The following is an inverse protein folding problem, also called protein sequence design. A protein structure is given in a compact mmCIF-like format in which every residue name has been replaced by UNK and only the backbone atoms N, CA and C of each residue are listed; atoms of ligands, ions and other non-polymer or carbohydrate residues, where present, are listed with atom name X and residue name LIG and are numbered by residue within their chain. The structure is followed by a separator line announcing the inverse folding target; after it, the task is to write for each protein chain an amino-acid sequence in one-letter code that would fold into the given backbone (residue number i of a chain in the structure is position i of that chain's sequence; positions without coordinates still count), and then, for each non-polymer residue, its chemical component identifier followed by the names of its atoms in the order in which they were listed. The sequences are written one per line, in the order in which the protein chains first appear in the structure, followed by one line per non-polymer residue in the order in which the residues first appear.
data_IF_295206330672
#
_entry.id   IF_295206330672
#
_cell.length_a   1.000
_cell.length_b   1.000
_cell.length_c   1.000
_cell.angle_alpha   90.00
_cell.angle_beta   90.00
_cell.angle_gamma   90.00
#
_symmetry.space_group_name_H-M   'P 1'
#
loop_
_entity.id
_entity.type
_entity.pdbx_description
1 polymer ?
#
# COMPACT_ATOMS: atom_id res chain seq x y z
N UNK A 1 4.19 34.19 26.23
CA UNK A 1 5.89 34.22 25.85
C UNK A 1 6.02 33.41 24.94
N UNK A 2 7.10 33.84 24.36
CA UNK A 2 7.83 33.60 22.72
C UNK A 2 8.62 32.50 23.02
N UNK A 3 8.36 31.23 22.46
CA UNK A 3 8.94 30.23 22.33
C UNK A 3 10.21 30.47 21.77
N UNK A 4 11.76 29.74 22.35
CA UNK A 4 13.09 30.44 21.86
C UNK A 4 13.21 29.71 20.49
N UNK A 5 14.10 30.14 19.65
CA UNK A 5 13.96 29.50 18.44
C UNK A 5 15.10 28.69 18.10
N UNK A 6 15.05 27.85 17.09
CA UNK A 6 15.76 26.79 16.97
C UNK A 6 17.32 27.02 16.16
N UNK A 7 18.29 26.99 17.19
CA UNK A 7 19.75 27.83 16.66
C UNK A 7 20.08 27.08 15.74
N UNK A 8 20.22 27.77 14.55
CA UNK A 8 20.97 27.32 13.53
C UNK A 8 22.44 26.24 13.36
N UNK A 9 22.37 25.11 13.10
CA UNK A 9 23.62 24.11 13.27
C UNK A 9 24.79 24.46 12.53
N UNK A 10 26.02 24.39 13.32
CA UNK A 10 27.35 24.63 13.16
C UNK A 10 27.73 24.73 11.81
N UNK A 11 28.33 25.23 11.08
CA UNK A 11 29.00 25.20 9.60
C UNK A 11 29.59 24.00 9.24
N UNK A 12 30.16 23.19 10.34
CA UNK A 12 30.83 21.48 10.24
C UNK A 12 30.22 20.66 10.27
N UNK A 13 29.00 20.73 11.20
CA UNK A 13 27.39 19.89 10.80
C UNK A 13 26.81 19.97 9.64
N UNK A 14 26.98 20.95 9.17
CA UNK A 14 26.06 21.82 7.75
C UNK A 14 26.77 20.73 6.83
N UNK A 15 27.53 20.83 6.46
CA UNK A 15 28.94 20.43 4.92
C UNK A 15 28.61 18.92 5.42
N UNK A 16 29.17 18.51 6.81
CA UNK A 16 28.56 16.90 7.34
C UNK A 16 27.08 16.44 6.68
N UNK A 17 26.21 17.09 6.81
CA UNK A 17 24.99 16.47 6.50
C UNK A 17 24.74 16.91 4.92
N UNK A 18 25.23 17.93 4.32
CA UNK A 18 25.02 17.66 2.87
C UNK A 18 26.00 16.82 2.07
N UNK A 19 27.28 16.55 2.62
CA UNK A 19 27.77 15.45 2.00
C UNK A 19 27.38 13.92 2.54
N UNK A 20 26.33 13.58 3.24
CA UNK A 20 25.68 12.36 3.57
C UNK A 20 24.53 12.43 2.45
N UNK A 21 23.57 13.50 2.30
CA UNK A 21 22.44 13.18 1.29
C UNK A 21 23.22 13.93 -0.25
N UNK A 22 24.56 13.79 -0.26
CA UNK A 22 25.00 13.95 -1.73
C UNK A 22 24.91 12.22 -1.71
N UNK A 23 25.77 11.93 -0.65
CA UNK A 23 26.53 10.41 -0.81
C UNK A 23 25.45 9.04 -1.29
N UNK A 24 23.93 9.47 0.12
CA UNK A 24 22.70 8.77 -0.51
C UNK A 24 22.17 8.89 -1.60
N UNK A 25 21.97 10.06 -1.99
CA UNK A 25 21.82 10.59 -3.27
C UNK A 25 22.66 9.97 -4.41
N UNK A 26 23.38 10.12 -4.59
CA UNK A 26 24.25 9.11 -5.45
C UNK A 26 24.33 7.33 -5.86
N UNK A 27 24.38 6.99 -4.09
CA UNK A 27 23.64 5.55 -4.13
C UNK A 27 22.61 5.19 -5.28
N UNK A 28 21.73 6.26 -4.83
CA UNK A 28 19.81 6.14 -4.94
C UNK A 28 19.96 6.21 -6.62
N UNK A 29 20.14 7.09 -7.13
CA UNK A 29 20.86 7.40 -8.50
C UNK A 29 21.42 6.15 -9.21
N UNK A 30 22.59 5.47 -8.76
CA UNK A 30 23.33 4.57 -9.23
C UNK A 30 22.65 3.20 -9.12
N UNK A 31 22.02 2.74 -8.12
CA UNK A 31 20.91 1.53 -8.21
C UNK A 31 19.84 2.07 -9.48
N UNK A 32 19.50 3.13 -9.62
CA UNK A 32 18.14 3.47 -10.68
C UNK A 32 18.90 3.00 -12.14
N UNK A 33 20.33 4.06 -12.06
CA UNK A 33 20.20 3.24 -13.71
C UNK A 33 20.87 1.96 -13.36
N UNK A 34 21.42 1.15 -12.54
CA UNK A 34 21.82 -0.55 -12.70
C UNK A 34 19.96 -1.36 -13.24
N UNK A 35 19.24 -0.64 -12.61
CA UNK A 35 17.70 -1.42 -12.85
C UNK A 35 16.99 -0.41 -14.18
N UNK A 36 17.64 0.28 -14.32
CA UNK A 36 17.32 1.03 -15.63
C UNK A 36 17.90 -0.01 -16.91
N UNK A 37 19.27 0.05 -16.63
CA UNK A 37 19.86 -1.18 -18.14
C UNK A 37 19.60 -2.27 -17.56
N UNK A 38 18.88 -2.93 -16.40
CA UNK A 38 18.63 -4.40 -16.38
C UNK A 38 17.06 -4.29 -17.56
N UNK A 39 16.31 -2.87 -16.98
CA UNK A 39 14.75 -3.21 -17.61
C UNK A 39 14.83 -3.13 -18.99
N UNK A 40 15.50 -1.95 -19.90
CA UNK A 40 16.35 -1.11 -20.93
C UNK A 40 16.56 -2.66 -21.82
N UNK A 41 17.62 -3.40 -21.11
CA UNK A 41 18.01 -4.86 -21.94
C UNK A 41 17.03 -6.13 -22.13
N UNK A 42 16.15 -6.25 -20.93
CA UNK A 42 14.97 -7.16 -21.18
C UNK A 42 14.14 -6.33 -22.36
N UNK A 43 13.73 -5.04 -22.12
CA UNK A 43 13.01 -3.84 -23.27
C UNK A 43 13.67 -4.59 -24.70
N UNK A 44 14.88 -4.12 -25.26
CA UNK A 44 15.75 -4.98 -26.66
C UNK A 44 15.51 -6.09 -27.00
N UNK A 45 15.21 -7.05 -25.87
CA UNK A 45 15.15 -8.48 -26.20
C UNK A 45 13.88 -8.51 -26.39
N UNK A 46 12.79 -7.81 -25.81
CA UNK A 46 11.35 -8.21 -26.35
C UNK A 46 11.42 -7.95 -27.87
N UNK A 47 11.57 -6.44 -27.86
CA UNK A 47 11.60 -5.68 -29.49
C UNK A 47 12.44 -6.84 -30.20
N UNK A 48 13.65 -7.34 -30.10
CA UNK A 48 14.19 -7.97 -31.02
C UNK A 48 13.70 -9.48 -31.02
N UNK A 49 12.74 -10.09 -30.09
CA UNK A 49 12.03 -11.10 -30.51
C UNK A 49 10.34 -11.10 -31.14
N UNK A 50 9.77 -9.97 -30.70
CA UNK A 50 8.18 -9.56 -30.98
C UNK A 50 7.84 -8.21 -31.20
N UNK A 51 8.53 -7.54 -32.23
CA UNK A 51 8.57 -6.12 -31.95
C UNK A 51 7.22 -5.70 -32.33
N UNK A 52 6.12 -6.01 -33.16
CA UNK A 52 4.42 -6.18 -32.94
C UNK A 52 3.66 -6.55 -32.18
N UNK A 53 4.08 -7.09 -30.93
CA UNK A 53 3.29 -7.81 -29.63
C UNK A 53 4.04 -6.55 -28.71
N UNK A 54 4.93 -6.16 -28.70
CA UNK A 54 5.70 -5.38 -27.48
C UNK A 54 5.04 -3.96 -27.31
N UNK A 55 4.68 -3.48 -28.36
CA UNK A 55 3.93 -2.26 -28.69
C UNK A 55 2.66 -2.03 -28.72
N UNK A 56 1.65 -3.38 -28.60
CA UNK A 56 0.53 -3.52 -28.42
C UNK A 56 -0.19 -3.30 -27.35
N UNK A 57 -1.25 -3.29 -26.96
CA UNK A 57 -2.16 -2.90 -26.03
C UNK A 57 -3.51 -2.72 -26.60
N UNK A 58 -4.47 -2.91 -25.26
CA UNK A 58 -5.73 -3.03 -25.90
C UNK A 58 -6.80 -1.73 -24.96
N UNK A 59 -6.96 -0.61 -25.76
CA UNK A 59 -8.08 0.18 -24.93
C UNK A 59 -9.05 -0.54 -24.33
N UNK A 60 -9.16 -0.53 -23.34
CA UNK A 60 -10.20 -0.57 -22.28
C UNK A 60 -11.41 0.51 -21.95
N UNK A 61 -12.46 0.43 -22.98
CA UNK A 61 -13.02 2.05 -22.38
C UNK A 61 -13.99 1.61 -21.44
N UNK A 62 -14.98 -0.14 -20.98
CA UNK A 62 -15.77 -0.13 -20.38
C UNK A 62 -15.07 -0.63 -19.03
N UNK A 63 -15.90 -0.30 -17.55
CA UNK A 63 -15.27 -1.08 -16.62
C UNK A 63 -15.89 -2.43 -16.95
N UNK A 64 -15.49 -3.74 -16.47
CA UNK A 64 -15.40 -5.29 -16.37
C UNK A 64 -16.78 -4.96 -15.47
N UNK A 65 -17.65 -6.73 -15.68
CA UNK A 65 -19.38 -6.19 -14.89
C UNK A 65 -18.68 -6.54 -13.27
N UNK A 66 -17.79 -6.80 -13.14
CA UNK A 66 -17.31 -7.24 -11.03
C UNK A 66 -16.87 -6.06 -11.02
N UNK A 67 -16.51 -5.10 -11.43
CA UNK A 67 -16.75 -3.36 -10.98
C UNK A 67 -18.12 -2.80 -10.13
N UNK A 68 -18.96 -3.18 -10.91
CA UNK A 68 -20.28 -2.93 -10.88
C UNK A 68 -21.14 -3.97 -9.90
N UNK A 69 -20.58 -5.14 -9.35
CA UNK A 69 -21.06 -6.18 -8.72
C UNK A 69 -22.14 -5.24 -7.40
N UNK A 70 -22.80 -5.03 -7.07
CA UNK A 70 -24.14 -4.82 -5.99
C UNK A 70 -23.38 -5.52 -4.46
N UNK A 71 -23.43 -6.94 -4.60
CA UNK A 71 -22.77 -7.67 -3.41
C UNK A 71 -21.71 -7.24 -2.98
N UNK A 72 -21.15 -6.32 -3.36
CA UNK A 72 -19.66 -5.95 -2.68
C UNK A 72 -19.71 -4.19 -2.00
N UNK A 73 -20.75 -3.72 -2.09
CA UNK A 73 -21.43 -2.67 -1.72
C UNK A 73 -21.81 -1.18 -3.11
N UNK A 74 -22.04 0.26 -2.55
CA UNK A 74 -21.94 1.24 -3.37
C UNK A 74 -20.75 1.69 -3.51
N UNK A 75 -20.63 2.81 -4.82
CA UNK A 75 -19.82 3.42 -5.17
C UNK A 75 -20.21 4.99 -4.86
N UNK A 76 -19.42 5.55 -3.89
CA UNK A 76 -19.36 6.18 -3.25
C UNK A 76 -18.12 7.71 -3.30
N UNK A 77 -18.30 8.99 -3.14
CA UNK A 77 -17.39 9.87 -3.13
C UNK A 77 -17.32 10.81 -2.05
N UNK A 78 -16.38 11.58 -1.70
CA UNK A 78 -16.05 12.27 -0.77
C UNK A 78 -15.17 13.31 -0.95
N UNK A 79 -15.54 14.86 -0.57
CA UNK A 79 -14.40 15.29 -1.44
C UNK A 79 -13.92 16.44 0.24
N UNK A 80 -12.49 16.49 0.12
CA UNK A 80 -11.67 16.84 1.59
C UNK A 80 -11.73 18.01 1.11
N UNK A 81 -12.22 18.47 2.21
CA UNK A 81 -12.26 20.18 2.86
C UNK A 81 -10.82 20.97 2.45
N UNK A 82 -9.94 20.32 3.31
CA UNK A 82 -8.26 21.15 3.23
C UNK A 82 -7.45 21.07 1.89
N UNK A 83 -7.55 19.70 1.15
CA UNK A 83 -6.60 19.22 0.25
C UNK A 83 -7.25 19.75 -0.97
N UNK A 84 -8.93 19.79 -0.60
CA UNK A 84 -10.24 19.96 -2.09
C UNK A 84 -10.31 18.22 -3.01
N UNK A 85 -9.48 17.35 -2.33
CA UNK A 85 -9.22 16.53 -3.65
C UNK A 85 -10.86 15.19 -3.29
N UNK A 86 -10.99 14.93 -4.42
CA UNK A 86 -12.04 14.10 -4.47
C UNK A 86 -11.37 12.25 -4.04
N UNK A 87 -11.95 11.93 -3.42
CA UNK A 87 -11.47 10.12 -3.17
C UNK A 87 -12.98 9.53 -3.21
N UNK A 88 -12.43 8.43 -3.83
CA UNK A 88 -13.62 7.06 -4.48
C UNK A 88 -13.71 6.26 -3.02
N UNK A 89 -14.78 5.78 -2.70
CA UNK A 89 -14.76 4.43 -2.01
C UNK A 89 -15.59 3.50 -2.46
N UNK A 90 -15.51 2.38 -2.12
CA UNK A 90 -17.06 1.18 -2.32
C UNK A 90 -17.39 1.18 -0.86
N UNK A 91 -18.53 1.27 -0.50
CA UNK A 91 -19.08 1.04 1.28
C UNK A 91 -19.74 -0.40 0.92
N UNK A 92 -20.15 -0.81 2.02
CA UNK A 92 -20.91 -2.11 2.37
C UNK A 92 -21.27 -1.99 3.62
N UNK A 93 -22.11 -2.47 3.89
CA UNK A 93 -23.34 -2.73 5.31
C UNK A 93 -23.79 -1.11 5.81
N UNK A 94 -24.85 -1.12 6.82
CA UNK A 94 -26.07 0.06 7.32
C UNK A 94 -25.38 1.26 7.61
N UNK A 95 -25.44 2.03 7.41
CA UNK A 95 -25.03 3.50 8.25
C UNK A 95 -25.45 2.88 9.36
N UNK A 96 -24.78 4.03 10.33
CA UNK A 96 -24.66 3.61 12.11
C UNK A 96 -23.69 2.26 12.45
N UNK A 97 -23.64 1.66 11.82
CA UNK A 97 -22.61 0.08 11.93
C UNK A 97 -21.45 1.15 12.90
N UNK A 98 -20.62 0.35 13.66
CA UNK A 98 -18.68 0.92 13.72
C UNK A 98 -18.56 0.58 12.51
N UNK A 99 -17.34 1.59 11.83
CA UNK A 99 -16.87 1.62 11.13
C UNK A 99 -15.42 0.84 10.09
N UNK A 100 -15.05 -0.06 9.79
CA UNK A 100 -13.93 -0.65 9.00
C UNK A 100 -13.74 0.22 8.22
N UNK A 101 -12.19 0.48 7.82
CA UNK A 101 -11.61 1.15 6.67
C UNK A 101 -10.52 0.24 6.30
N UNK A 102 -10.93 0.22 5.05
CA UNK A 102 -9.91 -0.69 4.74
C UNK A 102 -8.97 0.09 3.64
N UNK A 103 -7.61 -0.05 3.60
CA UNK A 103 -6.30 0.45 2.44
C UNK A 103 -5.53 -0.28 1.84
N UNK A 104 -5.82 -0.25 0.29
CA UNK A 104 -5.16 -1.42 -0.38
C UNK A 104 -3.76 -1.19 -0.79
N UNK A 105 -2.86 -1.43 -0.98
CA UNK A 105 -1.42 -0.98 -1.94
C UNK A 105 -1.09 -1.06 -3.24
N UNK A 106 -0.01 -1.01 -3.62
CA UNK A 106 0.48 -1.06 -5.41
C UNK A 106 0.74 -2.72 -5.82
N UNK A 107 0.36 -2.55 -6.95
CA UNK A 107 -0.30 -1.73 -8.03
C UNK A 107 -2.32 -2.55 -7.36
N UNK A 108 -2.84 -1.99 -6.49
CA UNK A 108 -4.59 -2.59 -6.38
C UNK A 108 -4.86 -1.18 -6.21
N UNK A 109 -6.49 -1.86 -5.84
CA UNK A 109 -7.02 -0.39 -5.79
C UNK A 109 -8.63 -1.40 -4.78
N UNK A 110 -9.95 -0.32 -4.46
CA UNK A 110 -10.64 -0.99 -3.62
C UNK A 110 -11.27 -2.25 -4.03
N UNK A 111 -11.18 -3.22 -5.02
CA UNK A 111 -11.37 -4.25 -5.17
C UNK A 111 -10.53 -5.75 -4.66
N UNK A 112 -9.13 -5.11 -4.55
CA UNK A 112 -8.48 -6.38 -3.58
C UNK A 112 -9.34 -6.52 -2.74
N UNK A 113 -10.06 -5.92 -1.77
CA UNK A 113 -10.81 -5.89 -0.34
C UNK A 113 -12.16 -7.09 -0.81
N UNK A 114 -12.65 -7.04 -1.87
CA UNK A 114 -14.01 -7.56 -2.45
C UNK A 114 -14.41 -8.98 -1.48
N UNK A 115 -13.54 -9.95 -0.94
CA UNK A 115 -13.66 -10.75 -0.44
C UNK A 115 -14.32 -10.24 0.99
N UNK A 116 -13.04 -9.06 1.75
CA UNK A 116 -13.64 -8.85 2.93
C UNK A 116 -14.81 -7.71 2.88
N UNK A 117 -14.81 -7.10 1.79
CA UNK A 117 -16.51 -6.19 1.66
C UNK A 117 -17.54 -6.75 2.13
N UNK A 118 -17.93 -8.55 0.94
CA UNK A 118 -18.74 -8.98 1.68
C UNK A 118 -18.84 -9.75 2.78
N UNK A 119 -17.67 -10.02 3.73
CA UNK A 119 -17.51 -10.52 4.82
C UNK A 119 -18.10 -10.07 6.39
N UNK A 120 -18.05 -8.34 6.09
CA UNK A 120 -18.21 -8.15 7.13
C UNK A 120 -18.92 -6.85 7.80
N UNK A 121 -19.85 -6.88 6.26
CA UNK A 121 -20.70 -5.91 6.24
C UNK A 121 -22.16 -5.84 6.95
N UNK A 122 -22.39 -7.27 7.66
CA UNK A 122 -23.21 -7.45 8.57
C UNK A 122 -23.07 -7.07 9.78
N UNK A 123 -21.72 -6.72 10.44
CA UNK A 123 -21.52 -5.99 11.94
C UNK A 123 -20.74 -4.78 11.36
N UNK A 124 -20.48 -4.46 10.26
CA UNK A 124 -19.31 -3.06 10.31
C UNK A 124 -20.38 -2.56 9.28
N UNK A 125 -19.89 -1.04 8.76
CA UNK A 125 -19.81 -0.35 7.92
C UNK A 125 -18.50 -0.44 7.32
N UNK A 126 -18.70 -1.33 6.17
CA UNK A 126 -17.13 -1.24 5.42
C UNK A 126 -16.61 -0.40 4.15
N UNK A 127 -15.67 -0.02 4.68
CA UNK A 127 -15.35 1.45 3.46
C UNK A 127 -14.01 0.26 2.65
N UNK A 128 -13.82 0.48 1.17
CA UNK A 128 -12.56 0.10 0.34
C UNK A 128 -12.27 1.41 0.26
N UNK A 129 -11.45 1.88 0.53
CA UNK A 129 -10.60 3.27 -0.26
C UNK A 129 -9.84 2.88 -0.94
N UNK A 130 -10.01 3.83 -2.51
CA UNK A 130 -9.18 4.26 -3.49
C UNK A 130 -7.92 5.21 -3.12
N UNK A 131 -6.73 5.01 -2.59
CA UNK A 131 -5.99 5.57 -2.00
C UNK A 131 -5.59 6.75 -3.25
N UNK A 132 -5.18 7.78 -2.90
CA UNK A 132 -4.85 9.15 -3.80
C UNK A 132 -3.84 8.85 -4.95
N UNK A 133 -4.51 9.10 -6.07
CA UNK A 133 -3.68 8.48 -7.18
C UNK A 133 -4.20 7.23 -7.96
N UNK A 134 -5.30 6.75 -7.22
CA UNK A 134 -5.71 5.43 -7.65
C UNK A 134 -7.05 5.33 -8.04
N UNK A 135 -7.47 4.87 -8.91
CA UNK A 135 -9.09 4.17 -9.05
C UNK A 135 -9.54 5.44 -10.01
N UNK A 136 -10.83 5.90 -9.14
CA UNK A 136 -11.73 6.85 -9.21
C UNK A 136 -11.21 8.10 -8.56
N UNK A 137 -9.92 8.19 -7.69
CA UNK A 137 -10.02 8.66 -6.58
C UNK A 137 -9.14 9.71 -7.67
N UNK A 138 -9.39 11.08 -7.19
CA UNK A 138 -8.38 12.43 -8.02
C UNK A 138 -6.63 12.21 -7.94
N UNK A 139 -6.26 12.39 -8.75
CA UNK A 139 -4.67 11.50 -8.59
C UNK A 139 -3.50 13.28 -8.89
N UNK A 140 -3.46 14.01 -7.56
CA UNK A 140 -2.44 15.14 -8.50
C UNK A 140 -1.16 15.12 -9.12
N UNK A 141 -0.80 15.74 -10.37
CA UNK A 141 0.24 15.59 -10.71
C UNK A 141 1.75 15.57 -10.31
N UNK A 142 1.62 15.94 -9.45
CA UNK A 142 3.14 16.53 -8.46
C UNK A 142 3.27 15.54 -7.42
N UNK A 143 4.32 15.00 -7.79
CA UNK A 143 5.19 13.70 -6.57
C UNK A 143 5.31 14.22 -5.07
N UNK A 144 5.22 15.38 -5.29
CA UNK A 144 4.88 16.28 -3.70
C UNK A 144 4.01 16.02 -2.92
N UNK A 145 3.15 15.87 -3.70
CA UNK A 145 1.42 15.41 -3.40
C UNK A 145 1.41 14.17 -2.72
N UNK A 146 2.28 13.51 -3.32
CA UNK A 146 2.59 11.88 -2.14
C UNK A 146 3.28 11.28 -1.37
N UNK A 147 4.16 12.82 -0.42
CA UNK A 147 4.55 12.33 0.81
C UNK A 147 3.42 11.82 2.09
N UNK A 148 4.17 11.34 2.93
CA UNK A 148 3.57 10.08 3.86
C UNK A 148 2.82 11.29 4.60
N UNK A 149 3.17 12.46 5.00
CA UNK A 149 1.92 13.28 5.61
C UNK A 149 0.52 13.95 5.17
N UNK A 150 0.85 13.66 3.16
CA UNK A 150 -0.47 14.04 2.37
C UNK A 150 -1.10 12.83 2.78
N UNK A 151 -0.63 11.76 2.95
CA UNK A 151 -1.45 10.60 2.88
C UNK A 151 -2.27 10.16 4.02
N UNK A 152 -1.38 10.58 5.09
CA UNK A 152 -2.27 10.01 6.36
C UNK A 152 -2.65 11.08 6.72
N UNK A 153 -2.66 12.50 6.43
CA UNK A 153 -3.81 13.65 6.28
C UNK A 153 -5.21 12.82 5.59
N UNK A 154 -4.77 12.69 4.56
CA UNK A 154 -6.14 12.06 4.23
C UNK A 154 -7.07 11.04 4.40
N UNK A 155 -6.48 10.23 5.23
CA UNK A 155 -7.05 8.97 6.26
C UNK A 155 -7.47 9.70 7.27
N UNK A 156 -7.10 10.72 7.81
CA UNK A 156 -7.96 11.79 8.71
C UNK A 156 -9.43 12.29 8.54
N UNK A 157 -8.64 13.00 7.20
CA UNK A 157 -9.78 13.97 6.77
C UNK A 157 -11.14 13.18 6.71
N UNK A 158 -10.96 11.91 5.63
CA UNK A 158 -11.42 10.98 5.23
C UNK A 158 -12.40 10.53 6.35
N UNK A 159 -11.59 9.93 7.73
CA UNK A 159 -12.40 9.54 8.48
C UNK A 159 -13.34 10.48 8.97
N UNK A 160 -13.17 11.89 9.34
CA UNK A 160 -14.22 13.35 9.74
C UNK A 160 -15.10 13.34 8.66
N UNK A 161 -14.60 13.05 7.16
CA UNK A 161 -15.54 13.25 6.59
C UNK A 161 -16.76 12.54 6.32
N UNK A 162 -16.84 11.14 6.81
CA UNK A 162 -17.71 10.25 7.00
C UNK A 162 -18.15 10.24 8.50
N UNK A 163 -17.86 11.08 9.18
CA UNK A 163 -18.50 11.11 10.59
C UNK A 163 -18.48 10.26 11.50
N UNK A 164 -17.07 9.50 11.13
CA UNK A 164 -16.76 9.07 12.16
C UNK A 164 -15.57 9.82 13.08
N UNK A 165 -15.32 9.37 14.37
CA UNK A 165 -14.02 9.47 14.97
C UNK A 165 -13.06 8.25 15.43
N UNK A 166 -13.50 7.11 15.29
CA UNK A 166 -12.64 6.24 15.35
C UNK A 166 -13.03 4.73 14.12
N UNK A 167 -12.46 4.04 13.87
CA UNK A 167 -12.58 2.81 12.95
C UNK A 167 -11.98 1.63 13.29
N UNK A 168 -11.71 0.66 13.14
CA UNK A 168 -11.10 -0.80 12.99
C UNK A 168 -10.28 -0.17 11.25
N UNK A 169 -8.84 0.11 11.95
CA UNK A 169 -8.64 0.18 9.97
C UNK A 169 -7.10 -1.16 9.42
N UNK A 170 -7.64 -1.14 8.50
CA UNK A 170 -6.94 -1.96 7.91
C UNK A 170 -6.28 -2.13 6.78
N UNK A 171 -5.57 -2.52 6.63
CA UNK A 171 -4.24 -2.30 5.68
C UNK A 171 -3.55 -2.78 4.93
N UNK A 172 -3.20 -3.23 3.43
CA UNK A 172 -2.03 -3.79 3.11
C UNK A 172 -1.42 -3.08 2.23
N UNK A 173 0.16 -3.75 1.98
CA UNK A 173 1.50 -2.71 0.99
C UNK A 173 1.09 -1.82 1.60
N UNK A 174 1.22 -0.64 0.71
CA UNK A 174 1.30 0.94 0.96
C UNK A 174 -0.06 1.57 1.99
N UNK A 175 -1.13 0.79 1.97
CA UNK A 175 -2.25 1.12 2.95
C UNK A 175 -1.90 0.59 4.28
N UNK A 176 -0.56 -0.15 4.19
CA UNK A 176 -0.38 -1.21 5.20
C UNK A 176 0.50 0.20 6.21
N UNK A 177 1.07 0.66 4.86
CA UNK A 177 2.56 1.41 5.71
C UNK A 177 1.80 3.06 6.09
N UNK A 178 1.07 3.39 5.66
CA UNK A 178 -0.28 4.09 5.77
C UNK A 178 -0.91 3.88 6.76
N UNK A 179 -1.35 2.74 7.01
CA UNK A 179 -2.33 1.99 8.41
C UNK A 179 -1.38 2.25 9.65
N UNK A 180 -0.11 1.60 9.49
CA UNK A 180 0.74 1.72 10.46
C UNK A 180 0.97 3.56 11.09
N UNK A 181 1.31 4.40 10.18
CA UNK A 181 1.56 5.63 10.18
C UNK A 181 -0.13 6.81 11.08
N UNK A 182 -1.05 6.29 10.74
CA UNK A 182 -2.16 6.61 10.84
C UNK A 182 -2.54 6.47 12.68
N UNK A 183 -2.01 5.30 12.53
CA UNK A 183 -2.16 4.40 14.31
C UNK A 183 -0.91 5.01 14.82
N UNK A 184 -0.28 5.59 14.62
CA UNK A 184 1.34 6.38 15.53
C UNK A 184 0.94 7.84 15.26
N UNK A 185 0.29 8.41 14.21
CA UNK A 185 -0.25 9.72 13.95
C UNK A 185 -1.05 10.86 15.42
N UNK A 186 -2.50 9.98 14.88
CA UNK A 186 -3.81 9.72 15.57
C UNK A 186 -3.80 8.66 16.03
N UNK A 187 -3.52 8.12 17.63
CA UNK A 187 -3.84 6.65 18.10
C UNK A 187 -5.32 6.81 18.64
N UNK A 188 -5.77 8.09 19.13
CA UNK A 188 -7.58 8.22 19.36
C UNK A 188 -8.59 7.25 18.30
N UNK A 189 -8.06 7.54 16.72
CA UNK A 189 -9.04 7.20 15.48
C UNK A 189 -8.90 5.71 15.45
N UNK A 190 -7.99 5.12 16.52
CA UNK A 190 -7.72 3.48 15.84
C UNK A 190 -8.66 2.80 16.96
N UNK A 191 -9.31 1.94 16.91
CA UNK A 191 -10.27 1.23 17.78
C UNK A 191 -8.55 -0.31 17.89
N UNK A 192 -8.51 -1.11 16.90
CA UNK A 192 -7.75 -2.05 16.39
C UNK A 192 -7.44 -1.78 14.92
N UNK A 193 -5.88 -2.28 14.93
CA UNK A 193 -5.28 -1.95 13.86
C UNK A 193 -4.64 -3.42 13.52
N UNK A 194 -5.17 -3.78 11.53
CA UNK A 194 -4.95 -4.97 11.35
C UNK A 194 -4.19 -4.58 9.99
N UNK A 195 -2.59 -5.22 9.92
CA UNK A 195 -2.56 -5.15 9.07
C UNK A 195 -2.10 -6.31 7.97
N UNK A 196 -1.90 -6.70 6.48
CA UNK A 196 -1.55 -7.51 6.06
C UNK A 196 -0.02 -7.05 5.48
N UNK A 197 0.64 -7.74 5.48
CA UNK A 197 1.96 -8.20 4.49
C UNK A 197 2.42 -6.79 4.52
N UNK A 198 2.82 -5.77 5.65
CA UNK A 198 3.80 -4.70 5.53
C UNK A 198 4.35 -4.79 7.48
N UNK A 199 5.96 -4.13 7.37
CA UNK A 199 6.06 -4.15 8.88
C UNK A 199 5.94 -3.33 9.08
N UNK A 200 5.99 -2.99 10.31
CA UNK A 200 6.30 -1.25 11.39
C UNK A 200 6.96 -0.77 10.60
N UNK A 201 7.29 0.86 9.45
CA UNK A 201 7.82 1.49 8.87
C UNK A 201 9.29 1.65 9.42
N UNK A 202 9.38 1.62 10.69
CA UNK A 202 10.56 2.43 11.31
C UNK A 202 11.49 0.70 10.55
N UNK A 203 11.13 -0.72 11.23
CA UNK A 203 11.52 -1.98 10.98
C UNK A 203 12.05 -2.08 9.30
N UNK A 204 10.77 -1.64 8.23
CA UNK A 204 11.33 -1.39 6.69
C UNK A 204 12.46 -0.91 6.84
N UNK A 205 12.72 -0.04 7.30
CA UNK A 205 13.63 0.82 6.78
C UNK A 205 15.25 0.48 7.67
N UNK A 206 15.07 -0.04 8.64
CA UNK A 206 16.45 -0.11 9.29
C UNK A 206 16.70 -1.59 8.34
N UNK A 207 15.93 -2.81 8.12
CA UNK A 207 15.72 -3.81 8.07
C UNK A 207 16.54 -3.80 6.26
N UNK A 208 16.03 -3.28 5.96
CA UNK A 208 16.60 -2.54 4.26
C UNK A 208 18.10 -2.16 4.34
N UNK A 209 18.46 -1.32 5.07
CA UNK A 209 19.54 -1.06 5.32
C UNK A 209 21.07 -2.11 5.77
N UNK A 210 20.23 -3.22 6.57
CA UNK A 210 21.29 -4.09 7.29
C UNK A 210 21.11 -5.35 6.29
N UNK A 211 20.29 -5.98 5.20
CA UNK A 211 20.22 -7.14 5.16
C UNK A 211 19.98 -6.89 3.13
N UNK A 212 21.08 -6.99 2.95
CA UNK A 212 21.04 -7.01 1.02
C UNK A 212 20.15 -8.03 0.12
N UNK A 213 20.12 -9.28 0.84
CA UNK A 213 18.64 -9.92 0.34
C UNK A 213 17.79 -8.98 0.49
N UNK A 214 16.88 -8.38 1.09
CA UNK A 214 15.72 -7.42 1.29
C UNK A 214 15.91 -6.02 0.31
N UNK A 215 17.40 -5.75 0.33
CA UNK A 215 17.69 -4.40 -0.22
C UNK A 215 17.41 -4.80 -2.13
N UNK A 216 17.93 -6.24 -2.24
CA UNK A 216 17.74 -6.62 -3.96
C UNK A 216 15.75 -6.73 -4.09
N UNK A 217 15.53 -7.54 -3.21
CA UNK A 217 13.89 -7.57 -3.61
C UNK A 217 13.14 -6.36 -3.37
N UNK A 218 13.43 -5.25 -2.65
CA UNK A 218 13.09 -3.91 -2.97
C UNK A 218 13.79 -3.22 -3.73
N UNK A 219 14.18 -3.79 -4.79
CA UNK A 219 15.17 -2.64 -5.96
C UNK A 219 14.15 -2.55 -7.46
N UNK A 220 12.64 -2.49 -6.78
CA UNK A 220 11.82 -1.65 -7.62
C UNK A 220 11.79 -0.23 -6.97
N UNK A 221 11.75 -0.19 -6.03
CA UNK A 221 11.73 1.58 -5.47
C UNK A 221 12.96 1.77 -6.13
N UNK A 222 13.66 1.52 -6.43
CA UNK A 222 14.78 2.45 -7.22
C UNK A 222 14.03 2.45 -8.55
N UNK A 223 13.90 1.26 -9.67
CA UNK A 223 13.07 1.70 -10.61
C UNK A 223 12.08 2.58 -10.82
N UNK A 224 11.51 2.32 -9.80
CA UNK A 224 10.30 3.71 -9.59
C UNK A 224 10.72 5.02 -9.54
N UNK A 225 11.78 5.69 -9.04
CA UNK A 225 12.43 7.03 -9.29
C UNK A 225 12.35 7.33 -10.55
N UNK A 226 12.75 6.45 -11.63
CA UNK A 226 13.12 7.30 -12.70
C UNK A 226 11.54 7.86 -13.54
N UNK A 227 11.72 8.78 -14.31
CA UNK A 227 10.58 9.55 -14.84
C UNK A 227 10.39 8.80 -15.78
N UNK A 228 8.94 8.98 -15.86
CA UNK A 228 8.15 8.33 -17.10
C UNK A 228 8.40 6.96 -17.31
N UNK A 229 9.52 6.13 -17.08
CA UNK A 229 9.71 4.98 -17.80
C UNK A 229 9.39 3.55 -17.18
N UNK A 230 9.42 3.88 -15.54
CA UNK A 230 8.39 2.72 -14.88
C UNK A 230 6.98 2.57 -15.88
N UNK A 231 6.07 3.45 -15.74
CA UNK A 231 4.60 3.41 -16.64
C UNK A 231 4.79 3.17 -18.05
N UNK A 232 5.66 3.74 -18.65
CA UNK A 232 6.13 2.81 -19.98
C UNK A 232 6.28 1.89 -20.02
N UNK A 233 6.91 1.50 -18.79
CA UNK A 233 7.57 -0.48 -18.69
C UNK A 233 6.02 -0.99 -18.80
N UNK A 234 5.23 -0.49 -17.51
CA UNK A 234 4.06 -0.67 -17.54
C UNK A 234 3.23 -1.29 -18.45
N UNK A 235 2.74 -0.36 -19.36
CA UNK A 235 1.80 -0.34 -20.53
C UNK A 235 2.58 -1.70 -21.70
N UNK A 236 4.33 -2.19 -21.80
CA UNK A 236 4.30 -2.99 -22.87
C UNK A 236 3.46 -3.99 -22.80
N UNK A 237 3.46 -4.90 -24.20
CA UNK A 237 2.45 -6.16 -24.52
C UNK A 237 1.28 -6.34 -23.18
N UNK A 238 0.56 -5.43 -23.43
CA UNK A 238 -0.56 -5.07 -23.13
C UNK A 238 -0.99 -5.40 -21.37
N UNK A 239 -0.23 -4.41 -20.56
CA UNK A 239 0.47 -4.72 -18.93
C UNK A 239 0.49 -6.12 -19.01
N UNK A 240 1.46 -6.76 -19.47
CA UNK A 240 2.12 -8.24 -18.96
C UNK A 240 2.68 -8.08 -17.83
N UNK A 241 3.33 -7.33 -17.37
CA UNK A 241 3.64 -7.02 -15.94
C UNK A 241 2.74 -6.90 -14.86
N UNK A 242 1.88 -6.13 -15.37
CA UNK A 242 0.86 -6.00 -14.29
C UNK A 242 0.28 -7.14 -13.92
N UNK A 243 -0.13 -7.76 -15.19
CA UNK A 243 -0.67 -9.49 -15.12
C UNK A 243 -0.27 -10.38 -14.57
N UNK A 244 0.98 -10.49 -14.28
CA UNK A 244 2.07 -11.20 -13.96
C UNK A 244 2.24 -11.46 -12.84
N UNK A 245 2.56 -10.04 -12.20
CA UNK A 245 2.44 -9.62 -10.34
C UNK A 245 1.52 -10.67 -9.77
N UNK A 246 0.01 -10.76 -10.18
CA UNK A 246 -1.45 -11.30 -10.12
C UNK A 246 -0.95 -12.96 -10.02
N UNK A 247 -0.66 -13.22 -11.18
CA UNK A 247 -0.69 -14.62 -12.00
C UNK A 247 0.48 -15.29 -12.15
N UNK A 248 1.14 -14.82 -11.97
CA UNK A 248 2.88 -15.80 -11.93
C UNK A 248 2.85 -16.89 -10.27
N UNK A 249 3.85 -17.40 -10.82
CA UNK A 249 4.00 -18.90 -9.64
C UNK A 249 4.92 -18.09 -8.36
N UNK A 250 5.98 -17.06 -9.03
CA UNK A 250 6.56 -16.40 -8.10
C UNK A 250 6.06 -15.19 -7.20
N UNK A 251 5.02 -14.36 -7.75
CA UNK A 251 4.51 -13.48 -6.93
C UNK A 251 3.08 -13.25 -7.09
N UNK A 252 2.51 -14.21 -8.29
CA UNK A 252 0.85 -13.99 -7.84
C UNK A 252 0.16 -14.64 -6.97
N UNK A 253 -1.38 -14.88 -6.56
CA UNK A 253 -2.34 -15.43 -5.83
C UNK A 253 -2.56 -16.80 -6.62
N UNK A 254 -1.51 -18.16 -5.72
CA UNK A 254 -1.48 -19.21 -6.56
C UNK A 254 -2.58 -20.24 -5.59
N UNK A 255 -3.01 -20.19 -4.30
CA UNK A 255 -3.99 -20.85 -3.93
C UNK A 255 -5.29 -21.46 -4.97
N UNK A 256 -5.65 -22.68 -4.79
CA UNK A 256 -6.17 -23.27 -5.66
C UNK A 256 -7.51 -22.88 -5.78
N UNK A 257 -8.29 -22.80 -6.13
CA UNK A 257 -10.17 -22.26 -5.93
C UNK A 257 -9.97 -20.81 -5.54
N UNK A 258 -8.59 -19.56 -5.24
CA UNK A 258 -8.59 -18.57 -5.01
C UNK A 258 -7.93 -17.64 -6.05
N UNK A 259 -7.44 -18.42 -7.38
CA UNK A 259 -7.17 -17.78 -8.30
C UNK A 259 -7.93 -16.79 -9.13
N UNK A 260 -7.63 -15.53 -9.46
CA UNK A 260 -8.21 -14.55 -9.99
C UNK A 260 -8.96 -15.02 -11.24
N UNK A 261 -10.18 -14.91 -11.84
CA UNK A 261 -10.73 -15.10 -12.95
C UNK A 261 -10.42 -14.01 -13.96
N UNK A 262 -10.57 -14.23 -15.23
CA UNK A 262 -10.80 -13.59 -16.27
C UNK A 262 -10.73 -12.19 -16.36
N UNK A 263 -11.64 -12.26 -15.43
CA UNK A 263 -12.72 -10.85 -15.36
C UNK A 263 -11.85 -9.74 -14.08
N UNK A 264 -11.58 -10.64 -13.37
CA UNK A 264 -10.89 -10.43 -12.21
C UNK A 264 -9.40 -9.17 -12.46
N UNK A 265 -8.65 -10.27 -13.33
CA UNK A 265 -7.30 -9.62 -14.37
C UNK A 265 -8.05 -8.11 -15.03
N UNK A 266 -8.76 -8.92 -15.72
CA UNK A 266 -9.16 -7.13 -16.47
C UNK A 266 -9.58 -5.94 -15.64
N UNK A 267 -10.23 -6.42 -14.39
CA UNK A 267 -10.42 -5.05 -13.32
C UNK A 267 -9.28 -4.31 -13.14
N UNK A 268 -8.43 -5.04 -13.09
CA UNK A 268 -7.49 -4.44 -13.14
C UNK A 268 -6.24 -3.86 -13.71
N UNK A 269 -6.38 -4.21 -14.82
CA UNK A 269 -5.81 -3.64 -16.18
C UNK A 269 -6.50 -2.40 -16.91
N UNK A 270 -8.16 -2.67 -16.68
CA UNK A 270 -9.24 -1.53 -17.22
C UNK A 270 -8.19 -0.30 -15.94
N UNK A 271 -8.56 -0.62 -15.19
CA UNK A 271 -7.96 0.66 -14.04
C UNK A 271 -7.03 1.23 -14.43
N UNK A 272 -5.84 0.63 -14.19
CA UNK A 272 -4.25 0.71 -14.49
C UNK A 272 -3.57 1.37 -15.99
N UNK A 273 -5.04 1.01 -16.88
CA UNK A 273 -4.42 1.27 -18.49
C UNK A 273 -5.35 2.56 -18.72
N UNK A 274 -6.29 3.60 -17.38
CA UNK A 274 -6.50 4.71 -18.09
C UNK A 274 -5.23 5.73 -18.16
N UNK A 275 -5.81 6.78 -19.07
CA UNK A 275 -4.98 7.87 -18.89
C UNK A 275 -3.98 8.10 -17.35
N UNK A 276 -3.27 8.09 -17.34
CA UNK A 276 -2.39 8.74 -16.30
C UNK A 276 -2.58 7.75 -15.09
N UNK A 277 -3.37 6.86 -14.99
CA UNK A 277 -3.55 5.60 -13.38
C UNK A 277 -2.28 5.22 -13.22
N UNK A 278 -1.26 5.14 -13.54
CA UNK A 278 0.36 4.58 -13.01
C UNK A 278 1.02 6.04 -12.53
N UNK A 279 1.05 6.96 -12.82
CA UNK A 279 1.77 8.03 -12.22
C UNK A 279 1.84 8.19 -10.96
N UNK A 280 0.30 8.18 -10.29
CA UNK A 280 -0.26 8.76 -8.84
C UNK A 280 0.25 7.46 -8.48
N UNK A 281 -0.02 6.73 -8.68
CA UNK A 281 0.50 4.98 -7.70
C UNK A 281 2.25 4.95 -7.32
N UNK A 282 2.93 5.29 -8.87
CA UNK A 282 4.28 5.53 -8.89
C UNK A 282 4.84 6.10 -7.61
N UNK A 283 4.21 7.59 -7.94
CA UNK A 283 4.08 8.63 -6.97
C UNK A 283 4.74 8.31 -5.57
N UNK A 284 4.12 7.16 -4.83
CA UNK A 284 4.07 7.13 -3.72
C UNK A 284 5.42 6.58 -3.34
N UNK A 285 5.96 5.57 -4.48
CA UNK A 285 7.54 5.43 -4.49
C UNK A 285 8.57 6.89 -4.20
N UNK A 286 8.44 7.35 -5.32
CA UNK A 286 8.74 8.60 -5.47
C UNK A 286 9.19 9.36 -4.67
N UNK A 287 8.28 9.75 -3.45
CA UNK A 287 8.48 10.09 -2.33
C UNK A 287 9.18 9.40 -0.91
N UNK A 288 9.36 7.98 -0.75
CA UNK A 288 9.43 7.66 0.23
C UNK A 288 10.87 8.30 0.67
N UNK A 289 12.17 7.99 -0.32
CA UNK A 289 13.52 8.72 0.40
C UNK A 289 13.43 9.80 0.53
N UNK A 290 12.66 11.00 0.74
CA UNK A 290 12.53 12.28 0.86
C UNK A 290 12.17 11.73 2.77
N UNK A 291 11.20 11.13 3.13
CA UNK A 291 11.41 10.89 4.73
C UNK A 291 11.37 9.70 5.31
N UNK A 292 12.70 9.24 4.74
CA UNK A 292 13.20 8.30 5.67
C UNK A 292 14.90 9.19 6.16
N UNK A 293 15.18 8.68 7.17
CA UNK A 293 14.98 7.24 8.31
C UNK A 293 13.55 7.94 9.11
N UNK A 294 12.26 7.26 9.08
CA UNK A 294 11.17 7.46 10.11
C UNK A 294 11.60 7.33 11.09
N UNK A 295 11.12 8.49 12.44
CA UNK A 295 11.15 7.90 13.88
C UNK A 295 10.77 7.13 14.52
N UNK A 296 11.16 6.18 15.12
CA UNK A 296 10.92 5.37 16.13
C UNK A 296 9.48 6.23 17.03
N UNK A 297 8.35 5.03 16.99
CA UNK A 297 7.21 5.93 17.14
C UNK A 297 6.32 4.06 17.81
N UNK A 298 5.46 3.90 18.71
CA UNK A 298 4.97 3.09 19.52
C UNK A 298 3.23 2.84 18.91
N UNK A 299 2.97 1.89 18.90
CA UNK A 299 1.41 1.44 18.49
C UNK A 299 0.59 0.98 19.92
N UNK A 300 -0.23 1.71 20.42
CA UNK A 300 -0.81 1.69 21.91
C UNK A 300 -2.44 0.84 21.52
N UNK A 301 -2.94 1.01 20.11
CA UNK A 301 -4.08 -0.05 20.39
C UNK A 301 -3.79 -1.40 20.13
N UNK A 302 -4.74 -2.57 20.33
CA UNK A 302 -4.69 -3.85 19.69
C UNK A 302 -4.36 -4.07 18.24
N UNK A 303 -2.66 -4.93 17.50
CA UNK A 303 -2.92 -4.92 16.55
C UNK A 303 -2.75 -6.83 15.97
N UNK A 304 -3.02 -6.77 15.00
CA UNK A 304 -3.15 -8.18 14.12
C UNK A 304 -2.06 -7.39 13.25
N UNK A 305 -1.26 -8.47 13.41
CA UNK A 305 0.17 -8.48 11.89
C UNK A 305 -0.19 -9.66 11.22
N UNK A 306 -0.92 -9.77 9.77
CA UNK A 306 -1.18 -10.96 8.82
C UNK A 306 0.30 -11.35 8.35
N UNK A 307 0.69 -12.33 7.94
CA UNK A 307 1.83 -12.30 6.93
C UNK A 307 2.02 -13.68 5.86
N UNK A 308 2.51 -13.31 4.48
CA UNK A 308 2.24 -14.97 4.08
C UNK A 308 3.88 -15.04 3.91
N UNK A 309 4.20 -16.29 4.19
CA UNK A 309 5.48 -17.31 4.07
C UNK A 309 5.97 -16.94 2.63
N UNK A 310 5.43 -16.84 1.56
CA UNK A 310 5.98 -16.84 0.37
C UNK A 310 5.66 -15.46 -0.23
N UNK A 311 5.92 -14.82 0.79
CA UNK A 311 5.96 -13.20 0.36
C UNK A 311 7.49 -12.67 -0.46
N UNK A 312 6.77 -12.55 -1.74
CA UNK A 312 7.99 -12.06 -2.77
C UNK A 312 9.14 -10.96 -2.83
N UNK A 313 8.25 -10.12 -1.92
CA UNK A 313 8.91 -8.45 -1.50
C UNK A 313 9.37 -8.26 -0.40
N UNK A 314 8.86 -9.13 0.43
CA UNK A 314 9.44 -8.69 1.66
C UNK A 314 9.53 -10.08 2.69
N UNK A 315 10.94 -10.14 3.37
CA UNK A 315 11.15 -11.36 4.03
C UNK A 315 10.57 -11.12 5.32
N UNK A 316 10.25 -12.25 5.92
CA UNK A 316 9.00 -13.17 7.15
C UNK A 316 9.77 -12.22 8.24
N UNK A 317 11.18 -12.33 8.66
CA UNK A 317 11.76 -11.49 9.67
C UNK A 317 11.46 -10.76 10.36
N UNK A 318 10.98 -9.47 9.27
CA UNK A 318 10.53 -8.18 9.21
C UNK A 318 9.15 -8.57 10.49
N UNK A 319 8.20 -9.36 10.27
CA UNK A 319 7.34 -9.15 11.01
C UNK A 319 7.55 -9.66 12.73
N UNK A 320 8.43 -10.53 12.67
CA UNK A 320 8.77 -10.88 13.84
C UNK A 320 9.16 -9.37 14.73
N UNK A 321 10.27 -8.94 14.06
CA UNK A 321 10.49 -7.40 14.81
C UNK A 321 9.81 -6.37 14.92
N UNK A 322 8.89 -6.15 14.26
CA UNK A 322 7.56 -5.69 14.33
C UNK A 322 6.74 -5.65 15.99
N UNK A 323 6.87 -6.74 16.38
CA UNK A 323 6.18 -6.81 17.90
C UNK A 323 6.92 -5.51 18.61
N UNK A 324 8.10 -5.24 18.73
CA UNK A 324 8.76 -4.32 19.41
C UNK A 324 8.22 -3.20 19.42
N UNK A 325 8.00 -2.59 18.78
CA UNK A 325 6.80 -1.57 18.21
C UNK A 325 5.41 -1.20 18.92
N UNK A 326 4.75 -2.61 18.93
CA UNK A 326 3.54 -2.83 19.70
C UNK A 326 3.28 -2.94 21.28
N UNK A 327 2.85 -1.97 21.75
CA UNK A 327 2.78 -1.60 23.51
C UNK A 327 1.63 -2.32 23.95
N UNK A 328 0.30 -2.81 23.38
CA UNK A 328 -0.29 -3.50 23.53
C UNK A 328 -0.75 -4.61 23.13
N UNK A 329 -1.51 -5.55 23.28
CA UNK A 329 -1.97 -6.67 22.64
C UNK A 329 -1.28 -7.07 20.69
N UNK A 330 -0.90 -7.46 20.51
CA UNK A 330 0.43 -7.59 19.27
C UNK A 330 -0.75 -9.78 18.94
N UNK A 331 -1.12 -9.59 18.17
CA UNK A 331 -0.66 -10.91 17.27
C UNK A 331 -0.34 -10.71 15.75
N UNK A 332 0.71 -12.10 16.00
CA UNK A 332 1.10 -12.15 14.61
C UNK A 332 0.34 -13.80 13.60
N UNK A 333 0.37 -13.78 12.70
CA UNK A 333 0.42 -15.36 12.24
C UNK A 333 0.97 -15.08 10.88
N UNK A 334 1.70 -15.88 10.90
CA UNK A 334 2.28 -16.23 9.48
C UNK A 334 1.57 -17.19 8.50
N UNK A 335 1.00 -17.08 7.49
CA UNK A 335 0.18 -17.92 6.84
C UNK A 335 0.87 -18.75 5.83
N UNK A 336 1.06 -20.12 5.80
CA UNK A 336 1.62 -21.19 4.95
C UNK A 336 1.31 -20.91 4.13
N UNK A 337 2.04 -21.16 2.77
CA UNK A 337 1.72 -21.03 1.31
C UNK A 337 1.21 -19.73 0.73
N UNK A 338 0.87 -18.51 1.31
CA UNK A 338 0.55 -17.38 1.25
C UNK A 338 1.48 -16.53 0.43
N UNK A 339 1.06 -15.70 -0.71
CA UNK A 339 1.35 -15.01 -1.35
C UNK A 339 1.75 -13.48 -0.57
N UNK A 340 1.95 -12.51 -1.40
CA UNK A 340 2.00 -11.64 -0.75
C UNK A 340 0.41 -10.65 -0.51
N UNK A 341 -0.43 -11.23 -1.38
CA UNK A 341 -1.93 -10.95 -1.58
C UNK A 341 -2.95 -11.26 -0.86
N UNK A 342 -2.32 -12.00 0.40
CA UNK A 342 -3.23 -12.38 1.13
C UNK A 342 -4.79 -12.25 1.63
N UNK A 343 -5.05 -11.13 1.39
CA UNK A 343 -6.88 -10.88 1.29
C UNK A 343 -7.30 -11.53 0.39
N UNK A 344 -6.50 -11.94 -0.62
CA UNK A 344 -7.16 -12.32 -1.97
C UNK A 344 -6.42 -14.11 -2.37
N UNK A 345 -6.04 -14.16 -1.76
CA UNK A 345 -5.31 -15.73 -1.93
C UNK A 345 -5.26 -16.51 -1.18
N UNK A 346 -6.05 -15.99 -0.10
CA UNK A 346 -6.23 -16.96 1.61
C UNK A 346 -7.45 -16.55 1.89
N UNK A 347 -8.58 -15.99 1.38
CA UNK A 347 -9.78 -14.88 1.75
C UNK A 347 -10.18 -14.98 3.44
N UNK A 348 -11.13 -16.51 3.02
CA UNK A 348 -11.87 -17.38 3.98
C UNK A 348 -11.11 -17.19 5.58
N UNK A 349 -9.81 -17.30 5.42
CA UNK A 349 -8.58 -17.63 6.55
C UNK A 349 -8.45 -16.45 7.07
N UNK A 350 -7.98 -15.49 6.02
CA UNK A 350 -7.79 -13.85 6.63
C UNK A 350 -9.26 -13.59 7.53
N UNK A 351 -10.39 -13.44 6.73
CA UNK A 351 -11.83 -13.08 7.33
C UNK A 351 -11.89 -13.78 8.71
N UNK A 352 -11.34 -15.48 8.81
CA UNK A 352 -11.81 -16.23 10.09
C UNK A 352 -10.27 -15.02 11.09
N UNK A 353 -9.32 -14.98 11.09
CA UNK A 353 -8.11 -14.47 11.38
C UNK A 353 -8.27 -12.93 12.23
N UNK A 354 -8.97 -12.04 11.19
CA UNK A 354 -9.55 -11.06 11.52
C UNK A 354 -10.75 -11.04 12.47
N UNK A 355 -11.80 -11.72 11.84
CA UNK A 355 -12.53 -12.33 13.11
C UNK A 355 -13.01 -12.34 14.68
N UNK A 356 -11.44 -13.25 14.70
CA UNK A 356 -10.92 -14.45 15.98
C UNK A 356 -10.65 -12.85 16.35
N UNK A 357 -9.16 -12.13 16.18
CA UNK A 357 -9.16 -10.97 16.90
C UNK A 357 -9.84 -10.03 17.23
N UNK A 358 -11.15 -9.34 16.10
CA UNK A 358 -12.56 -8.49 16.63
C UNK A 358 -12.57 -8.74 17.60
N UNK A 359 -13.13 -9.85 17.82
CA UNK A 359 -14.24 -10.78 19.16
C UNK A 359 -13.39 -10.70 20.14
N UNK A 360 -11.98 -10.68 20.35
CA UNK A 360 -11.16 -10.64 21.69
C UNK A 360 -11.12 -9.74 22.29
N UNK A 361 -11.80 -9.28 23.41
CA UNK A 361 -12.00 -8.79 24.51
C UNK A 361 -10.36 -8.22 24.99
N UNK A 362 -10.29 -7.18 24.64
CA UNK A 362 -8.95 -6.49 24.84
C UNK A 362 -8.90 -6.46 26.89
N UNK A 363 -8.63 -6.96 27.60
CA UNK A 363 -8.90 -7.12 28.64
C UNK A 363 -7.64 -5.59 29.20
N UNK A 364 -8.49 -4.18 29.16
CA UNK A 364 -7.42 -3.41 30.06
C UNK A 364 -6.76 -3.69 31.38
N UNK A 365 -5.65 -4.55 31.40
CA UNK A 365 -4.89 -4.34 32.51
C UNK A 365 -5.01 -2.88 33.35
N UNK A 366 -6.24 -3.28 34.36
CA UNK A 366 -6.67 -2.22 35.44
C UNK A 366 -5.47 -2.06 36.20
N UNK A 367 -4.76 -0.54 36.38
CA UNK A 367 -3.71 -0.34 37.43
C UNK A 367 -2.27 -1.08 37.24
#
# INVERSE_FOLDING_TARGET
MARPGAACPPPARRVMVAARALLFWALVYSYCGVCACIAGLRLLWSIGRRPGETFRWVVRENPPACLNDPSLGTHCYVRIKDSGLRFHYVAAGERGKPLMLLLHGFPEFWYSWRHQLREFKSEYRVVALDLRGYGETDAPPHKENYKLDCLIADIKDILESLGYNKCVLIGHDWGGMIAWLVAICYPEMVTKLIVVNFPHPSVFTEYILRHPSQLIKSGYYFFFQMPWFPEFMFTLNDFKVLRSLFTSQATGIGRKGCRLTAEDIEAYLYVFSQPGALTGPINHYRTIFSCLPLQHHEVIMPTLLLWGERDAFMEVEMAEITRIYVKNHFRLTILSEASHWLQQDQPDIVNKLIWTFLKEETKRKRE
#
